data_IF_795588179424
#
_entry.id   IF_795588179424
#
_cell.length_a   1.000
_cell.length_b   1.000
_cell.length_c   1.000
_cell.angle_alpha   90.00
_cell.angle_beta   90.00
_cell.angle_gamma   90.00
#
_symmetry.space_group_name_H-M   'P 1'
#
loop_
_entity.id
_entity.type
_entity.pdbx_description
1 polymer ?
#
# COMPACT_ATOMS: atom_id res chain seq x y z
N UNK A 1 20.27 20.42 7.05
CA UNK A 1 18.91 20.46 6.58
C UNK A 1 18.13 19.41 7.11
N UNK A 2 17.14 19.95 7.83
CA UNK A 2 16.08 19.25 8.45
C UNK A 2 15.46 18.03 7.57
N UNK A 3 15.97 17.00 8.30
CA UNK A 3 15.01 15.75 7.37
C UNK A 3 13.64 16.20 7.72
N UNK A 4 12.49 16.54 6.43
CA UNK A 4 11.12 16.58 6.63
C UNK A 4 10.73 15.03 7.00
N UNK A 5 10.25 15.21 8.13
CA UNK A 5 9.32 14.13 8.67
C UNK A 5 8.28 13.32 7.77
N UNK A 6 7.95 12.48 6.95
CA UNK A 6 6.87 11.82 5.90
C UNK A 6 5.43 12.36 6.62
N UNK A 7 4.95 12.83 5.83
CA UNK A 7 3.35 13.03 5.91
C UNK A 7 2.78 11.79 5.45
N UNK A 8 1.22 12.43 5.97
CA UNK A 8 0.24 11.54 5.77
C UNK A 8 0.08 11.48 4.54
N UNK A 9 -0.33 10.50 3.91
CA UNK A 9 -0.73 10.22 2.46
C UNK A 9 0.94 10.45 1.57
N UNK A 10 1.89 11.01 1.67
CA UNK A 10 2.69 10.87 1.50
C UNK A 10 3.45 9.70 0.63
N UNK A 11 3.44 9.62 -0.33
CA UNK A 11 4.12 8.09 -1.42
C UNK A 11 5.25 8.04 -1.51
N UNK A 12 5.85 7.16 -0.83
CA UNK A 12 7.34 6.69 -0.50
C UNK A 12 7.92 5.26 -1.82
N UNK A 13 8.39 5.84 -2.79
CA UNK A 13 9.02 4.79 -3.67
C UNK A 13 10.13 4.00 -3.15
N UNK A 14 9.89 2.61 -2.76
CA UNK A 14 10.62 1.72 -2.74
C UNK A 14 11.18 0.43 -3.69
N UNK A 15 12.22 0.81 -3.89
CA UNK A 15 13.11 -0.23 -4.74
C UNK A 15 13.56 -1.12 -3.78
N UNK A 16 13.38 -2.42 -3.67
CA UNK A 16 13.89 -3.17 -3.12
C UNK A 16 14.98 -4.41 -3.87
N UNK A 17 16.24 -4.56 -3.96
CA UNK A 17 17.07 -5.35 -4.72
C UNK A 17 17.72 -6.58 -3.75
N UNK A 18 17.27 -7.81 -4.42
CA UNK A 18 18.06 -9.27 -3.59
C UNK A 18 19.87 -9.15 -3.90
N UNK A 19 19.92 -10.22 -3.37
CA UNK A 19 21.58 -10.63 -3.14
C UNK A 19 22.34 -10.08 -4.50
N UNK A 20 21.86 -10.96 -5.33
CA UNK A 20 21.89 -10.95 -6.96
C UNK A 20 21.50 -9.29 -7.50
N UNK A 21 21.05 -7.83 -7.03
CA UNK A 21 20.96 -6.85 -7.41
C UNK A 21 19.52 -7.22 -8.44
N UNK A 22 19.09 -8.00 -8.38
CA UNK A 22 17.87 -8.24 -9.01
C UNK A 22 16.40 -7.55 -7.88
N UNK A 23 15.42 -6.66 -9.33
CA UNK A 23 14.57 -6.08 -8.63
C UNK A 23 13.64 -7.13 -8.37
N UNK A 24 13.03 -7.19 -6.55
CA UNK A 24 12.33 -7.88 -6.42
C UNK A 24 10.95 -7.54 -6.37
N UNK A 25 9.98 -8.32 -6.12
CA UNK A 25 8.36 -8.14 -5.68
C UNK A 25 7.74 -7.08 -5.19
N UNK A 26 8.67 -6.64 -3.90
CA UNK A 26 8.36 -5.72 -3.03
C UNK A 26 8.46 -4.15 -3.40
N UNK A 27 9.07 -3.99 -4.36
CA UNK A 27 9.51 -2.44 -5.18
C UNK A 27 8.27 -1.91 -5.69
N UNK A 28 7.87 -1.35 -5.14
CA UNK A 28 6.64 -0.30 -4.81
C UNK A 28 6.68 1.08 -4.68
N UNK A 29 5.54 1.73 -4.90
CA UNK A 29 5.13 2.94 -4.60
C UNK A 29 4.30 2.61 -3.21
N UNK A 30 5.02 3.18 -1.93
CA UNK A 30 3.84 2.80 -0.49
C UNK A 30 3.71 4.21 -0.11
N UNK A 31 1.79 4.37 0.49
CA UNK A 31 1.65 5.50 0.94
C UNK A 31 1.69 5.38 2.33
N UNK A 32 1.98 6.50 2.94
CA UNK A 32 2.31 6.84 4.52
C UNK A 32 0.25 6.87 4.67
N UNK A 33 0.43 5.70 5.48
CA UNK A 33 -1.18 5.48 6.23
C UNK A 33 -1.27 6.87 7.05
N UNK A 34 -2.87 6.57 7.53
CA UNK A 34 -3.69 7.30 8.65
C UNK A 34 -2.75 6.97 10.38
N UNK A 35 -2.06 6.07 10.60
CA UNK A 35 -1.31 5.56 11.25
C UNK A 35 0.38 6.21 11.21
N UNK A 36 0.67 6.89 10.04
CA UNK A 36 1.84 7.10 9.97
C UNK A 36 3.17 5.92 9.58
N UNK A 37 2.15 5.07 9.10
CA UNK A 37 2.38 3.56 8.49
C UNK A 37 3.44 3.33 7.23
N UNK A 38 4.44 2.71 6.99
CA UNK A 38 4.19 2.07 5.41
C UNK A 38 3.61 0.58 5.76
N UNK A 39 3.20 0.23 4.54
CA UNK A 39 2.39 -0.79 4.81
C UNK A 39 2.82 -2.16 3.84
N UNK A 40 4.17 -2.79 4.01
CA UNK A 40 4.64 -3.56 3.04
C UNK A 40 4.67 -5.52 3.12
N UNK A 41 3.92 -5.85 1.72
CA UNK A 41 4.12 -7.27 1.78
C UNK A 41 5.29 -7.93 2.82
N UNK A 42 4.62 -9.27 3.50
CA UNK A 42 5.52 -9.37 4.44
C UNK A 42 6.02 -9.19 5.72
N UNK A 43 6.34 -7.31 5.84
CA UNK A 43 7.02 -6.97 6.55
C UNK A 43 5.67 -6.27 7.29
N UNK A 44 4.53 -6.13 6.93
CA UNK A 44 3.08 -5.51 7.30
C UNK A 44 3.73 -3.97 7.65
N UNK A 45 3.61 -3.75 9.23
CA UNK A 45 3.58 -2.30 9.57
C UNK A 45 5.06 -1.71 9.77
N UNK A 46 5.75 -0.73 9.51
CA UNK A 46 6.58 0.35 9.55
C UNK A 46 6.06 1.51 10.07
N UNK A 47 6.82 2.15 10.92
CA UNK A 47 6.64 3.20 11.09
C UNK A 47 7.35 4.54 10.44
N UNK A 48 7.02 5.16 9.89
CA UNK A 48 6.94 6.26 8.82
C UNK A 48 7.28 7.27 9.42
N UNK A 49 6.89 7.85 10.60
CA UNK A 49 6.90 9.27 11.03
C UNK A 49 8.05 9.38 11.68
N UNK A 50 8.89 10.81 11.41
CA UNK A 50 9.64 11.42 12.00
C UNK A 50 11.05 10.68 11.75
N UNK A 51 11.28 9.76 10.54
CA UNK A 51 12.22 9.04 10.27
C UNK A 51 12.54 9.77 8.79
N UNK A 52 13.89 10.57 8.45
CA UNK A 52 14.18 10.44 7.24
C UNK A 52 14.28 9.61 6.74
N UNK A 53 13.82 9.24 5.19
CA UNK A 53 13.85 8.81 4.41
C UNK A 53 15.28 7.87 3.90
N UNK A 54 16.75 8.46 4.67
CA UNK A 54 18.11 8.18 4.47
C UNK A 54 18.44 8.66 5.47
N UNK A 55 19.26 8.04 6.62
CA UNK A 55 19.62 7.13 6.44
C UNK A 55 18.29 5.72 7.39
N UNK A 56 17.63 6.22 7.79
CA UNK A 56 16.83 5.94 8.93
C UNK A 56 15.49 4.76 8.29
N UNK A 57 14.64 5.42 7.50
CA UNK A 57 13.80 4.06 7.08
C UNK A 57 14.26 3.20 6.38
N UNK A 58 15.14 3.75 5.13
CA UNK A 58 15.90 2.49 4.47
C UNK A 58 16.84 1.38 5.37
N UNK A 59 17.23 1.73 6.20
CA UNK A 59 17.67 1.01 7.21
C UNK A 59 16.83 0.00 8.06
N UNK A 60 16.04 0.84 8.21
CA UNK A 60 14.89 -0.23 9.09
C UNK A 60 14.19 -1.01 7.99
N UNK A 61 13.86 -0.83 6.79
CA UNK A 61 13.17 -1.92 5.77
C UNK A 61 14.50 -3.05 5.60
N UNK A 62 15.51 -2.45 5.44
CA UNK A 62 16.45 -3.27 4.95
C UNK A 62 16.93 -4.61 6.09
N UNK A 63 16.52 -4.01 7.48
CA UNK A 63 16.92 -5.01 8.75
C UNK A 63 15.64 -5.80 8.66
N UNK A 64 14.64 -5.06 8.72
CA UNK A 64 13.04 -5.90 8.26
C UNK A 64 12.73 -7.30 7.39
N UNK A 65 13.25 -6.66 6.38
CA UNK A 65 13.52 -8.06 5.44
C UNK A 65 14.25 -9.43 5.64
N UNK A 66 16.04 -8.58 6.62
CA UNK A 66 16.96 -9.82 7.01
C UNK A 66 16.22 -10.46 8.11
N UNK A 67 15.64 -9.71 8.97
CA UNK A 67 15.63 -10.07 10.12
C UNK A 67 14.12 -10.87 10.79
N UNK A 68 13.49 -10.69 9.87
CA UNK A 68 12.13 -11.52 9.11
C UNK A 68 12.03 -12.67 8.10
N UNK A 69 13.47 -12.88 7.78
CA UNK A 69 13.71 -13.95 7.32
C UNK A 69 13.29 -13.99 6.17
N UNK A 70 12.55 -12.84 5.38
CA UNK A 70 11.74 -12.49 3.96
C UNK A 70 13.56 -12.65 2.97
N UNK A 71 14.01 -12.01 2.98
CA UNK A 71 15.36 -12.10 2.00
C UNK A 71 16.69 -11.94 2.87
N UNK A 72 17.39 -12.98 1.91
CA UNK A 72 18.58 -12.72 3.09
C UNK A 72 19.36 -11.98 3.20
N UNK A 73 19.76 -11.08 1.53
CA UNK A 73 20.62 -10.18 1.65
C UNK A 73 19.40 -9.47 0.53
N UNK A 74 19.29 -7.87 0.81
CA UNK A 74 18.64 -6.66 0.31
C UNK A 74 19.37 -5.73 0.59
N UNK A 75 19.21 -5.25 -0.66
CA UNK A 75 19.33 -3.40 -0.68
C UNK A 75 18.52 -2.42 -1.37
N UNK A 76 18.00 -1.83 -0.56
CA UNK A 76 16.54 -0.43 -0.20
C UNK A 76 17.19 0.77 -0.97
N UNK A 77 16.25 1.26 -1.74
CA UNK A 77 16.58 2.52 -2.41
C UNK A 77 15.08 3.20 -2.21
N UNK A 78 15.15 4.66 -1.72
CA UNK A 78 14.29 4.99 -1.40
C UNK A 78 13.83 6.09 -1.82
N UNK A 79 12.64 6.44 -2.45
CA UNK A 79 12.56 7.98 -3.09
C UNK A 79 10.98 8.29 -2.93
N UNK A 80 10.82 10.12 -3.20
CA UNK A 80 9.27 10.50 -2.67
C UNK A 80 8.58 10.66 -4.16
N UNK A 81 7.52 10.49 -4.28
CA UNK A 81 6.79 11.17 -5.57
C UNK A 81 6.11 12.18 -4.90
N UNK A 82 6.32 13.12 -5.86
CA UNK A 82 5.49 14.33 -6.05
C UNK A 82 4.52 14.67 -5.67
N UNK A 83 3.63 13.68 -6.00
CA UNK A 83 1.86 13.64 -5.59
C UNK A 83 1.99 12.58 -4.50
N UNK A 84 0.71 12.84 -3.99
CA UNK A 84 -0.12 12.29 -2.28
C UNK A 84 -1.38 11.68 -2.76
N UNK A 85 -1.65 10.29 -2.04
CA UNK A 85 -2.83 10.01 -1.65
C UNK A 85 -3.77 10.55 -0.70
N UNK A 86 -5.01 10.72 -1.33
CA UNK A 86 -5.93 11.43 -0.58
C UNK A 86 -6.74 10.13 0.43
N UNK A 87 -6.14 10.12 1.67
CA UNK A 87 -6.81 9.18 2.46
C UNK A 87 -7.76 9.59 3.27
N UNK A 88 -7.83 10.80 3.45
CA UNK A 88 -9.27 11.28 4.47
C UNK A 88 -10.22 11.90 3.82
N UNK A 89 -10.38 12.01 2.31
CA UNK A 89 -11.40 12.32 2.24
C UNK A 89 -12.37 11.15 1.78
N UNK A 90 -14.07 11.73 2.03
CA UNK A 90 -14.95 10.84 1.72
C UNK A 90 -15.29 10.28 0.15
N UNK A 91 -15.01 8.69 -0.01
CA UNK A 91 -15.48 8.35 -1.39
C UNK A 91 -17.09 8.97 -1.54
N UNK A 92 -17.26 8.83 -2.89
CA UNK A 92 -18.33 9.57 -3.35
C UNK A 92 -18.64 8.79 -4.55
N UNK A 93 -20.49 8.68 -4.82
CA UNK A 93 -21.02 8.24 -6.10
C UNK A 93 -20.48 8.98 -7.29
N UNK A 94 -19.65 8.22 -8.18
CA UNK A 94 -19.03 8.76 -9.74
C UNK A 94 -17.75 8.44 -9.43
N UNK A 95 -16.92 8.48 -8.49
CA UNK A 95 -15.66 8.34 -8.40
C UNK A 95 -14.81 7.46 -8.87
N UNK A 96 -13.67 7.32 -8.93
CA UNK A 96 -12.73 6.47 -9.85
C UNK A 96 -12.29 5.86 -8.84
N UNK A 97 -11.75 4.98 -8.52
CA UNK A 97 -11.37 4.14 -7.33
C UNK A 97 -10.22 3.17 -7.68
N UNK A 98 -8.70 3.32 -7.48
CA UNK A 98 -7.69 2.64 -7.38
C UNK A 98 -7.43 1.25 -6.66
N UNK A 99 -8.09 0.26 -7.03
CA UNK A 99 -7.71 -0.90 -5.62
C UNK A 99 -6.24 -1.85 -6.27
N UNK A 100 -5.53 -1.55 -5.22
CA UNK A 100 -4.12 -2.51 -5.44
C UNK A 100 -4.57 -3.29 -4.09
N UNK A 101 -3.74 -4.70 -4.72
CA UNK A 101 -3.92 -5.93 -3.45
C UNK A 101 -2.37 -6.58 -3.91
N UNK A 102 -1.79 -6.60 -2.77
CA UNK A 102 -0.20 -7.36 -2.56
C UNK A 102 -0.33 -8.48 -2.33
N UNK A 103 0.44 -9.41 -2.89
CA UNK A 103 0.12 -11.28 -2.53
C UNK A 103 1.48 -10.46 -1.44
N UNK A 104 1.90 -11.55 -0.54
CA UNK A 104 2.81 -12.05 0.67
C UNK A 104 4.18 -11.50 -0.65
N UNK A 105 4.24 -12.10 -1.71
CA UNK A 105 5.64 -11.81 -1.94
C UNK A 105 6.15 -10.53 -2.91
N UNK A 106 4.87 -10.01 -2.45
CA UNK A 106 5.24 -8.47 -3.16
C UNK A 106 4.39 -8.27 -4.38
N UNK A 107 4.04 -9.11 -4.94
CA UNK A 107 3.96 -8.77 -6.50
C UNK A 107 2.16 -8.01 -6.50
N UNK A 108 1.81 -7.35 -7.64
CA UNK A 108 0.45 -7.05 -7.97
C UNK A 108 -0.14 -7.82 -8.17
N UNK A 109 -1.77 -8.39 -7.06
CA UNK A 109 -2.52 -9.69 -8.04
C UNK A 109 -3.38 -8.79 -9.15
N UNK A 110 -3.66 -9.68 -10.15
CA UNK A 110 -4.09 -9.40 -10.99
C UNK A 110 -5.75 -8.80 -11.32
N UNK A 111 -5.91 -8.75 -9.96
CA UNK A 111 -7.39 -8.42 -9.89
C UNK A 111 -7.45 -7.04 -9.51
N UNK A 112 -6.02 -6.56 -8.93
CA UNK A 112 -6.12 -4.99 -9.19
C UNK A 112 -6.59 -4.29 -9.97
N UNK A 113 -7.11 -2.73 -9.74
CA UNK A 113 -7.02 -2.12 -11.39
C UNK A 113 -8.38 -1.02 -10.51
N UNK A 114 -8.26 -0.19 -11.13
CA UNK A 114 -9.71 0.67 -11.18
C UNK A 114 -11.30 0.37 -11.15
N UNK A 115 -11.68 0.86 -10.45
CA UNK A 115 -13.20 0.38 -10.21
C UNK A 115 -13.62 1.81 -9.92
N UNK A 116 -14.79 1.82 -10.57
CA UNK A 116 -15.71 3.33 -11.29
C UNK A 116 -16.86 3.13 -9.64
N UNK A 117 -17.41 3.60 -8.89
CA UNK A 117 -18.13 3.95 -7.55
C UNK A 117 -19.25 4.11 -8.14
N UNK A 118 -20.18 2.87 -8.25
CA UNK A 118 -21.84 3.27 -9.03
C UNK A 118 -22.70 3.83 -8.24
N UNK A 119 -23.95 4.39 -8.74
CA UNK A 119 -25.28 5.45 -8.33
C UNK A 119 -25.65 4.38 -7.02
N UNK A 120 -25.17 3.57 -6.62
CA UNK A 120 -25.67 3.06 -4.82
C UNK A 120 -24.40 3.52 -4.39
N UNK A 121 -23.09 3.78 -4.46
CA UNK A 121 -22.15 3.96 -3.88
C UNK A 121 -21.51 2.95 -3.67
N UNK A 122 -21.21 2.18 -4.37
CA UNK A 122 -20.78 0.47 -4.40
C UNK A 122 -20.11 0.76 -5.51
N UNK A 123 -18.55 -0.54 -5.62
CA UNK A 123 -17.54 -0.40 -6.54
C UNK A 123 -17.71 -2.18 -6.60
N UNK A 124 -17.68 -2.38 -7.78
CA UNK A 124 -17.84 -4.27 -8.04
C UNK A 124 -16.25 -4.77 -8.38
N UNK A 125 -15.83 -5.23 -7.18
CA UNK A 125 -14.92 -5.70 -7.43
C UNK A 125 -14.49 -7.62 -7.84
N UNK A 126 -13.96 -8.02 -8.41
CA UNK A 126 -13.67 -9.66 -8.80
C UNK A 126 -13.73 -10.02 -7.36
N UNK A 127 -14.29 -11.78 -7.45
CA UNK A 127 -14.77 -12.49 -6.25
C UNK A 127 -15.78 -11.69 -5.01
N UNK A 128 -15.36 -10.35 -4.91
CA UNK A 128 -16.17 -9.94 -3.70
C UNK A 128 -17.84 -10.05 -4.08
N UNK A 129 -17.62 -9.29 -5.58
CA UNK A 129 -19.30 -8.42 -5.71
C UNK A 129 -19.04 -7.30 -5.66
N UNK A 130 -20.56 -6.92 -5.33
CA UNK A 130 -20.65 -5.21 -4.85
C UNK A 130 -20.15 -4.62 -3.20
N UNK A 131 -19.13 -3.70 -3.60
CA UNK A 131 -18.74 -3.20 -1.88
C UNK A 131 -19.07 -2.08 -1.68
N UNK A 132 -19.94 -2.06 -0.87
CA UNK A 132 -20.13 -0.39 -0.39
C UNK A 132 -19.33 0.01 0.27
N UNK A 133 -19.42 1.64 -0.74
CA UNK A 133 -17.84 2.40 -0.35
C UNK A 133 -18.34 3.64 -0.38
N UNK A 134 -19.25 3.95 -0.31
CA UNK A 134 -19.99 5.61 -0.22
C UNK A 134 -19.88 6.07 1.18
N UNK A 135 -19.50 7.23 1.41
CA UNK A 135 -19.26 7.95 3.10
C UNK A 135 -18.10 7.86 3.38
N UNK A 136 -17.09 6.44 3.17
CA UNK A 136 -16.13 6.17 3.89
C UNK A 136 -14.69 6.35 3.46
N UNK A 137 -13.86 6.85 4.43
CA UNK A 137 -12.62 7.40 3.86
C UNK A 137 -11.68 6.31 2.90
N UNK A 138 -11.17 6.60 2.27
CA UNK A 138 -10.14 5.78 1.43
C UNK A 138 -9.75 4.66 2.36
N UNK A 139 -9.26 4.51 3.34
CA UNK A 139 -8.49 3.33 4.56
C UNK A 139 -10.07 2.75 4.98
N UNK A 140 -11.15 3.09 5.35
CA UNK A 140 -12.01 2.53 5.78
C UNK A 140 -12.54 1.54 4.84
N UNK A 141 -12.48 2.07 3.11
CA UNK A 141 -12.89 0.86 2.33
C UNK A 141 -11.58 0.16 1.92
N UNK A 142 -10.21 0.43 2.34
CA UNK A 142 -9.26 -0.40 2.41
C UNK A 142 -9.57 -1.71 3.23
N UNK A 143 -10.03 -1.63 4.33
CA UNK A 143 -9.86 -1.98 5.83
C UNK A 143 -11.00 -3.33 5.03
N UNK A 144 -12.58 -2.44 4.94
CA UNK A 144 -13.52 -3.51 4.56
C UNK A 144 -13.39 -4.42 3.31
N UNK A 145 -12.63 -3.92 2.54
CA UNK A 145 -11.96 -4.71 1.05
C UNK A 145 -11.30 -5.84 1.73
N UNK A 146 -10.38 -5.48 2.50
CA UNK A 146 -9.23 -6.53 3.29
C UNK A 146 -10.27 -7.73 4.43
N UNK A 147 -11.15 -7.12 4.92
CA UNK A 147 -12.42 -7.96 5.80
C UNK A 147 -13.04 -9.01 5.00
N UNK A 148 -13.26 -8.23 4.01
CA UNK A 148 -13.84 -9.10 2.93
C UNK A 148 -13.14 -10.13 1.95
N UNK A 149 -11.85 -9.89 1.78
CA UNK A 149 -11.19 -10.82 1.17
C UNK A 149 -10.73 -12.20 2.11
N UNK A 150 -10.72 -11.87 3.19
CA UNK A 150 -10.23 -12.42 4.62
C UNK A 150 -11.96 -13.62 4.51
N UNK A 151 -12.92 -13.33 4.54
CA UNK A 151 -13.75 -13.35 4.73
C UNK A 151 -14.09 -14.94 4.42
N UNK A 152 -14.39 -14.20 2.65
CA UNK A 152 -14.22 -15.12 1.78
C UNK A 152 -13.01 -16.19 0.94
N UNK A 153 -11.88 -15.97 2.32
CA UNK A 153 -11.13 -17.08 2.35
C UNK A 153 -10.25 -16.90 0.70
N UNK A 154 -10.20 -15.67 0.01
CA UNK A 154 -9.50 -15.34 -0.90
C UNK A 154 -7.72 -15.58 -1.39
N UNK A 155 -7.83 -14.45 -0.19
CA UNK A 155 -6.43 -14.24 0.21
C UNK A 155 -6.37 -14.63 1.65
N UNK A 156 -4.87 -14.89 2.32
CA UNK A 156 -4.71 -15.20 3.29
C UNK A 156 -3.89 -14.15 4.43
N UNK A 157 -3.56 -13.52 4.00
CA UNK A 157 -2.97 -12.21 4.33
C UNK A 157 -3.10 -10.65 3.12
N UNK A 158 -4.05 -10.24 2.72
CA UNK A 158 -4.49 -9.57 1.65
C UNK A 158 -3.43 -8.32 2.43
N UNK A 159 -2.81 -7.37 1.35
CA UNK A 159 -2.67 -5.78 1.51
C UNK A 159 -3.49 -5.18 0.59
N UNK A 160 -4.41 -4.08 0.88
CA UNK A 160 -5.07 -3.52 0.02
C UNK A 160 -4.95 -2.20 0.20
N UNK A 161 -4.25 -1.43 -1.12
CA UNK A 161 -4.63 -0.06 -0.82
C UNK A 161 -6.04 0.54 -1.73
N UNK A 162 -6.27 1.82 -1.05
CA UNK A 162 -7.75 2.24 -1.83
C UNK A 162 -6.78 3.38 -2.33
N UNK A 163 -7.09 4.05 -3.68
CA UNK A 163 -6.40 5.54 -3.55
C UNK A 163 -7.58 6.39 -5.11
N UNK A 164 -7.35 7.21 -5.13
CA UNK A 164 -7.31 7.81 -6.54
C UNK A 164 -6.53 8.20 -7.33
N UNK A 165 -5.19 7.80 -7.38
CA UNK A 165 -4.08 7.62 -8.15
C UNK A 165 -3.45 5.91 -8.51
N UNK A 166 -3.10 5.44 -9.84
CA UNK A 166 -1.95 4.46 -9.38
C UNK A 166 -1.39 4.71 -8.74
N UNK A 167 -0.88 3.42 -7.87
CA UNK A 167 0.37 3.35 -6.94
C UNK A 167 1.30 2.37 -7.90
N UNK A 168 2.10 1.87 -8.53
CA UNK A 168 2.95 0.68 -9.30
C UNK A 168 3.96 0.67 -8.41
#
# INVERSE_FOLDING_TARGET
MSATALELGEIVQVEVRDAAGVVTGFSHDYAVDADRLLRIPSLNMILAEGKPLTPDLRAEIEDRFMTDGVLTTVTVNLGIRGDRVDLENTIRPGDELFVRMLNPDGTIDASSGSFPVDASGSINMPFLGGVLVRDNRFFEAEHQIEQGLLDARIFTRPLVDVTRVELF
#
